data_IF_434052969485
#
_entry.id   IF_434052969485
#
_cell.length_a   1.000
_cell.length_b   1.000
_cell.length_c   1.000
_cell.angle_alpha   90.00
_cell.angle_beta   90.00
_cell.angle_gamma   90.00
#
_symmetry.space_group_name_H-M   'P 1'
#
loop_
_entity.id
_entity.type
_entity.pdbx_description
1 polymer ?
#
# COMPACT_ATOMS: atom_id res chain seq x y z
N UNK A 1 15.73 2.61 -6.08
CA UNK A 1 15.09 2.09 -4.80
C UNK A 1 15.08 1.12 -5.15
N UNK A 2 16.32 1.38 -3.76
CA UNK A 2 16.18 -0.59 -3.45
C UNK A 2 15.37 -0.77 -2.09
N UNK A 3 14.21 -1.73 -2.65
CA UNK A 3 13.45 -2.07 -1.59
C UNK A 3 14.50 -3.64 -1.09
N UNK A 4 14.61 -3.25 0.07
CA UNK A 4 15.52 -4.78 0.95
C UNK A 4 14.15 -5.25 1.49
N UNK A 5 13.53 -6.23 1.06
CA UNK A 5 13.10 -7.30 2.27
C UNK A 5 13.65 -7.59 2.59
N UNK A 6 13.11 -7.52 4.37
CA UNK A 6 13.60 -7.66 5.27
C UNK A 6 12.21 -7.71 5.89
N UNK A 7 11.83 -9.01 6.22
CA UNK A 7 10.48 -9.43 7.09
C UNK A 7 9.26 -8.16 7.35
N UNK A 8 8.58 -8.27 6.38
CA UNK A 8 7.28 -7.36 6.91
C UNK A 8 7.38 -5.80 6.62
N UNK A 9 8.69 -5.35 6.77
CA UNK A 9 8.51 -3.56 6.90
C UNK A 9 9.14 -3.21 6.26
N UNK A 10 8.73 -1.91 5.18
CA UNK A 10 9.84 -1.65 4.13
C UNK A 10 10.37 -0.37 4.97
N UNK A 11 11.76 -0.26 4.23
CA UNK A 11 12.48 0.49 5.09
C UNK A 11 12.62 1.91 4.16
N UNK A 12 12.54 2.94 4.36
CA UNK A 12 12.76 4.14 3.71
C UNK A 12 13.64 5.08 3.70
N UNK A 13 14.89 5.74 2.63
CA UNK A 13 15.76 6.46 2.92
C UNK A 13 15.06 7.86 2.61
N UNK A 14 15.97 8.97 2.89
CA UNK A 14 15.26 10.07 3.30
C UNK A 14 15.57 10.99 1.40
N UNK A 15 16.87 10.28 1.28
CA UNK A 15 17.41 10.89 -0.70
C UNK A 15 17.95 9.34 -0.88
N UNK A 16 17.98 9.37 -2.23
CA UNK A 16 18.41 8.06 -3.11
C UNK A 16 19.05 8.39 -4.46
N UNK A 17 20.10 8.11 -5.03
CA UNK A 17 20.69 7.89 -6.23
C UNK A 17 20.01 7.38 -7.18
N UNK A 18 19.02 7.40 -8.17
CA UNK A 18 19.02 6.42 -9.18
C UNK A 18 19.31 6.90 -10.47
N UNK A 19 19.87 6.51 -11.27
CA UNK A 19 21.14 6.56 -12.69
C UNK A 19 21.38 8.38 -12.85
N UNK A 20 22.18 8.61 -11.40
CA UNK A 20 22.65 9.36 -11.17
C UNK A 20 21.49 10.83 -10.84
N UNK A 21 20.54 10.68 -10.76
CA UNK A 21 19.27 11.74 -10.51
C UNK A 21 19.43 11.34 -8.61
N UNK A 22 19.30 12.45 -8.10
CA UNK A 22 19.10 12.73 -6.23
C UNK A 22 17.65 12.65 -6.63
N UNK A 23 16.64 11.32 -5.58
CA UNK A 23 15.34 11.42 -5.39
C UNK A 23 15.14 11.59 -4.35
N UNK A 24 14.26 12.54 -3.71
CA UNK A 24 13.80 13.01 -2.11
C UNK A 24 12.31 11.85 -2.43
N UNK A 25 12.39 11.54 -0.64
CA UNK A 25 11.46 10.63 -0.36
C UNK A 25 10.43 11.19 0.32
N UNK A 26 9.39 11.08 0.65
CA UNK A 26 7.86 11.66 0.79
C UNK A 26 7.02 10.74 1.61
N UNK A 27 6.62 10.41 2.00
CA UNK A 27 5.34 9.75 3.49
C UNK A 27 3.83 10.20 3.20
N UNK A 28 3.09 9.33 3.14
CA UNK A 28 1.83 9.96 3.58
C UNK A 28 1.79 9.92 5.32
N UNK A 29 1.51 11.18 5.28
CA UNK A 29 1.02 11.40 7.13
C UNK A 29 0.05 12.51 7.21
N UNK A 30 -0.92 12.08 7.92
CA UNK A 30 -2.06 12.85 8.17
C UNK A 30 -3.09 13.56 6.87
N UNK A 31 -2.71 12.91 6.15
CA UNK A 31 -3.41 13.07 4.80
C UNK A 31 -2.62 14.06 3.51
N UNK A 32 -1.38 13.82 4.48
CA UNK A 32 -0.54 14.99 3.01
C UNK A 32 1.00 14.34 2.92
N UNK A 33 1.55 14.32 2.01
CA UNK A 33 2.95 14.15 1.69
C UNK A 33 3.83 15.11 2.40
N UNK A 34 4.53 14.60 3.61
CA UNK A 34 5.92 14.91 3.51
C UNK A 34 6.98 14.30 3.52
N UNK A 35 7.92 15.45 3.56
CA UNK A 35 9.29 14.82 3.01
C UNK A 35 9.75 13.99 4.51
N UNK A 36 10.80 12.91 4.39
CA UNK A 36 11.39 12.16 5.31
C UNK A 36 12.81 13.13 5.53
N UNK A 37 12.93 13.60 6.53
CA UNK A 37 14.46 13.95 7.21
C UNK A 37 15.22 12.74 7.58
N UNK A 38 14.65 11.74 8.02
CA UNK A 38 15.45 10.83 8.62
C UNK A 38 14.84 9.49 7.74
N UNK A 39 15.79 8.35 7.98
CA UNK A 39 15.22 6.73 7.37
C UNK A 39 14.70 6.06 7.89
N UNK A 40 13.79 4.90 7.79
CA UNK A 40 13.04 4.63 8.66
C UNK A 40 11.81 3.45 8.19
N UNK A 41 11.38 2.96 8.80
CA UNK A 41 9.93 2.04 8.70
C UNK A 41 8.84 2.94 7.98
N UNK A 42 7.88 2.67 6.91
CA UNK A 42 7.04 3.04 6.47
C UNK A 42 6.41 1.60 6.56
N UNK A 43 5.30 1.77 7.57
CA UNK A 43 4.46 0.68 7.97
C UNK A 43 3.32 0.52 6.70
N UNK A 44 2.85 -0.58 6.65
CA UNK A 44 2.06 -0.92 5.57
C UNK A 44 0.74 -0.79 5.29
N UNK A 45 0.35 -0.25 3.90
CA UNK A 45 -0.79 0.32 3.70
C UNK A 45 -0.50 1.66 3.70
N UNK A 46 0.44 2.67 4.05
CA UNK A 46 0.76 3.70 3.43
C UNK A 46 1.74 3.99 2.29
N UNK A 47 1.23 4.93 1.23
CA UNK A 47 1.75 5.50 0.21
C UNK A 47 2.70 6.21 0.26
N UNK A 48 3.94 6.25 -0.29
CA UNK A 48 5.06 7.15 -0.44
C UNK A 48 5.08 7.53 -1.78
N UNK A 49 6.15 8.77 -2.06
CA UNK A 49 6.92 8.87 -3.08
C UNK A 49 8.37 9.36 -3.62
N UNK A 50 8.82 9.38 -3.99
CA UNK A 50 10.11 9.37 -4.52
C UNK A 50 10.39 10.54 -5.52
N UNK A 51 10.32 12.32 -5.48
CA UNK A 51 10.59 12.83 -6.56
C UNK A 51 11.87 13.37 -6.57
N UNK A 52 12.33 13.93 -7.93
CA UNK A 52 13.75 14.68 -8.28
C UNK A 52 13.93 15.58 -7.40
N UNK A 53 15.15 15.71 -6.39
CA UNK A 53 14.95 16.53 -5.74
C UNK A 53 15.64 17.90 -6.42
N UNK A 54 15.59 18.01 -7.40
CA UNK A 54 15.36 19.09 -8.90
C UNK A 54 13.99 19.90 -8.80
N UNK A 55 13.14 19.12 -8.32
CA UNK A 55 11.43 19.26 -8.20
C UNK A 55 10.96 20.03 -7.09
N UNK A 56 11.99 20.02 -5.73
CA UNK A 56 11.48 20.84 -4.81
C UNK A 56 11.33 22.49 -4.85
N UNK A 57 10.75 23.26 -5.85
CA UNK A 57 10.23 24.13 -6.03
C UNK A 57 9.30 24.53 -5.16
N UNK A 58 8.62 25.87 -4.38
CA UNK A 58 8.31 26.35 -3.57
C UNK A 58 6.58 26.09 -4.19
N UNK A 59 6.03 25.57 -5.08
CA UNK A 59 4.52 25.20 -5.71
C UNK A 59 3.84 23.90 -4.56
N UNK A 60 2.63 24.13 -4.87
CA UNK A 60 1.86 23.29 -3.90
C UNK A 60 1.78 21.95 -5.33
N UNK A 61 2.18 20.81 -4.93
CA UNK A 61 2.28 19.82 -6.44
C UNK A 61 0.83 19.23 -5.58
N UNK A 62 0.35 18.57 -6.86
CA UNK A 62 -1.55 18.05 -6.65
C UNK A 62 -1.12 16.41 -7.25
N UNK A 63 -1.53 15.51 -6.85
CA UNK A 63 -1.85 14.67 -7.39
C UNK A 63 -2.89 14.51 -8.73
N UNK A 64 -3.01 14.60 -9.99
CA UNK A 64 -4.32 14.91 -10.58
C UNK A 64 -3.64 12.83 -11.33
N UNK A 65 -4.75 12.33 -10.55
CA UNK A 65 -5.00 10.89 -11.56
C UNK A 65 -5.87 11.34 -12.50
N UNK A 66 -5.39 11.54 -13.64
CA UNK A 66 -6.05 12.06 -14.96
C UNK A 66 -6.23 10.12 -15.63
N UNK A 67 -7.30 9.68 -14.72
CA UNK A 67 -7.82 8.48 -15.55
C UNK A 67 -8.54 9.27 -17.05
N UNK A 68 -7.96 8.77 -18.08
CA UNK A 68 -8.40 8.99 -19.54
C UNK A 68 -10.25 8.42 -19.77
N UNK A 69 -11.04 8.67 -18.84
CA UNK A 69 -12.32 7.96 -18.85
C UNK A 69 -12.56 6.74 -18.41
N UNK A 70 -12.04 5.61 -18.53
CA UNK A 70 -11.57 4.65 -17.69
C UNK A 70 -11.76 4.45 -15.81
N UNK A 71 -12.92 4.71 -14.75
CA UNK A 71 -12.42 4.72 -14.08
C UNK A 71 -12.20 2.75 -13.94
N UNK A 72 -10.90 2.53 -13.25
CA UNK A 72 -10.75 0.91 -13.40
C UNK A 72 -11.33 1.19 -11.64
N UNK A 73 -12.80 0.45 -11.80
CA UNK A 73 -13.55 -0.04 -10.74
C UNK A 73 -13.32 -0.59 -10.01
N UNK A 74 -13.73 -0.91 -8.52
CA UNK A 74 -12.95 -2.09 -7.87
C UNK A 74 -14.06 -3.32 -8.43
N UNK A 75 -13.44 -3.83 -9.40
CA UNK A 75 -13.97 -5.07 -9.92
C UNK A 75 -13.91 -5.82 -8.39
N UNK A 76 -14.87 -6.22 -7.94
CA UNK A 76 -14.99 -7.76 -7.03
C UNK A 76 -13.57 -8.61 -7.57
N UNK A 77 -12.97 -9.69 -7.02
CA UNK A 77 -12.38 -10.62 -7.62
C UNK A 77 -13.30 -11.24 -7.88
N UNK A 78 -13.20 -11.95 -9.74
CA UNK A 78 -13.54 -12.71 -10.14
C UNK A 78 -13.64 -14.25 -9.73
N UNK A 79 -14.67 -14.64 -8.19
CA UNK A 79 -14.38 -15.65 -7.98
C UNK A 79 -14.85 -16.74 -9.08
N UNK A 80 -14.07 -17.77 -9.12
CA UNK A 80 -13.39 -18.90 -10.11
C UNK A 80 -13.96 -20.06 -9.43
N UNK A 81 -14.04 -19.95 -8.41
CA UNK A 81 -13.67 -21.11 -7.30
C UNK A 81 -15.40 -20.83 -6.31
N UNK A 82 -16.62 -20.64 -6.72
CA UNK A 82 -17.36 -21.19 -5.93
C UNK A 82 -17.37 -22.79 -5.44
N UNK A 83 -16.56 -22.76 -4.13
CA UNK A 83 -17.03 -24.20 -3.52
C UNK A 83 -15.35 -25.22 -3.13
N UNK A 84 -14.27 -24.02 -3.51
CA UNK A 84 -13.14 -24.78 -2.32
C UNK A 84 -13.33 -24.56 -0.96
N UNK A 85 -13.16 -25.54 -0.07
CA UNK A 85 -13.38 -25.83 1.33
C UNK A 85 -11.88 -25.52 1.75
N UNK A 86 -11.02 -25.04 1.11
CA UNK A 86 -9.53 -24.69 1.30
C UNK A 86 -9.23 -22.77 1.67
N UNK A 87 -10.49 -22.24 1.10
CA UNK A 87 -10.21 -20.51 0.83
C UNK A 87 -10.00 -20.10 1.97
N UNK A 88 -9.18 -19.60 2.03
CA UNK A 88 -8.23 -18.27 3.01
C UNK A 88 -9.44 -17.38 4.11
N UNK A 89 -8.98 -17.06 4.96
CA UNK A 89 -9.67 -16.36 5.90
C UNK A 89 -8.94 -14.92 5.41
N UNK A 90 -9.99 -13.53 5.64
CA UNK A 90 -9.52 -12.47 5.80
C UNK A 90 -10.30 -11.70 7.25
N UNK A 91 -9.53 -10.78 7.94
CA UNK A 91 -10.17 -9.99 8.12
C UNK A 91 -10.74 -9.06 8.10
N UNK A 92 -11.75 -8.29 8.62
CA UNK A 92 -12.67 -7.29 8.12
C UNK A 92 -11.91 -6.22 7.29
N UNK A 93 -10.50 -6.15 7.43
CA UNK A 93 -9.38 -4.76 6.88
C UNK A 93 -8.64 -5.26 5.40
N UNK A 94 -9.09 -6.63 5.58
CA UNK A 94 -8.99 -7.34 4.29
C UNK A 94 -7.55 -8.38 4.31
N UNK A 95 -7.08 -8.07 5.49
CA UNK A 95 -5.62 -8.88 5.82
C UNK A 95 -6.13 -10.72 6.09
N UNK A 96 -5.10 -11.52 5.11
CA UNK A 96 -5.24 -13.35 5.68
C UNK A 96 -4.96 -13.07 7.03
N UNK A 97 -5.42 -14.29 7.34
CA UNK A 97 -5.44 -14.47 8.41
C UNK A 97 -5.18 -16.82 8.51
N UNK A 98 -3.88 -16.79 9.43
CA UNK A 98 -3.69 -18.61 9.24
C UNK A 98 -4.27 -18.90 10.12
N UNK A 99 -4.39 -18.74 11.21
CA UNK A 99 -5.37 -19.49 12.31
C UNK A 99 -6.14 -18.23 12.67
N UNK A 100 -7.24 -18.41 12.47
CA UNK A 100 -8.69 -17.15 12.93
C UNK A 100 -9.60 -17.90 14.10
N UNK A 101 -9.58 -17.24 15.21
CA UNK A 101 -10.03 -17.35 16.04
C UNK A 101 -11.64 -16.74 16.34
N UNK A 102 -12.31 -16.68 17.71
CA UNK A 102 -13.67 -16.80 17.16
C UNK A 102 -13.79 -14.95 17.19
N UNK A 103 -14.40 -14.54 15.88
CA UNK A 103 -14.82 -13.45 15.20
C UNK A 103 -15.84 -13.66 13.94
N UNK A 104 -15.21 -12.18 13.30
CA UNK A 104 -16.03 -12.58 12.08
C UNK A 104 -14.99 -11.91 11.00
N UNK A 105 -14.99 -12.93 9.65
CA UNK A 105 -14.15 -12.53 8.70
C UNK A 105 -14.81 -12.70 7.50
N UNK A 106 -13.71 -12.53 6.35
CA UNK A 106 -14.47 -12.70 5.02
C UNK A 106 -13.49 -14.37 4.80
N UNK A 107 -14.32 -14.73 4.10
CA UNK A 107 -14.14 -16.05 3.47
C UNK A 107 -14.81 -16.54 1.99
N UNK A 108 -14.17 -16.52 0.92
CA UNK A 108 -14.98 -16.39 -0.40
C UNK A 108 -15.91 -15.33 -0.88
N UNK A 109 -15.30 -13.95 -0.14
CA UNK A 109 -16.15 -13.27 -0.50
C UNK A 109 -17.06 -13.41 0.40
N UNK A 110 -17.62 -13.87 1.41
CA UNK A 110 -18.66 -13.69 2.11
C UNK A 110 -18.06 -13.62 3.30
N UNK A 111 -19.24 -12.81 4.18
CA UNK A 111 -18.65 -12.63 5.56
C UNK A 111 -19.57 -13.99 6.74
N UNK A 112 -18.28 -14.69 7.27
CA UNK A 112 -18.83 -15.75 8.00
C UNK A 112 -18.43 -15.52 9.49
N UNK A 113 -18.66 -16.18 10.59
CA UNK A 113 -18.49 -16.24 12.06
C UNK A 113 -18.36 -17.60 12.47
N UNK A 114 -17.13 -17.40 13.33
CA UNK A 114 -16.08 -18.42 13.76
C UNK A 114 -16.54 -18.32 15.21
N UNK A 115 -17.15 -19.60 15.76
CA UNK A 115 -17.85 -19.66 16.93
C UNK A 115 -16.59 -20.35 18.07
#
# INVERSE_FOLDING_TARGET
MTIREADTLFYVEPTETIDGTALTTYGLRDGKFRKYTRAGILSYNKAFMALPASWQVSAKTAFLFSDGGEATGIALPQTEEQGRDDAPYYNLDGVRVEHPQKGVYIRNGKKVVIK
#
